data_IF_450246340369
#
_entry.id   IF_450246340369
#
_cell.length_a   1.000
_cell.length_b   1.000
_cell.length_c   1.000
_cell.angle_alpha   90.00
_cell.angle_beta   90.00
_cell.angle_gamma   90.00
#
_symmetry.space_group_name_H-M   'P 1'
#
loop_
_entity.id
_entity.type
_entity.pdbx_description
1 polymer ?
#
# COMPACT_ATOMS: atom_id res chain seq x y z
N UNK A 1 27.46 4.13 -50.35
CA UNK A 1 26.37 4.94 -49.34
C UNK A 1 25.89 3.49 -48.05
N UNK A 2 26.35 3.96 -47.05
CA UNK A 2 25.47 3.19 -45.68
C UNK A 2 24.32 3.39 -45.22
N UNK A 3 23.22 2.20 -45.04
CA UNK A 3 22.01 2.55 -44.68
C UNK A 3 21.83 3.15 -43.50
N UNK A 4 20.99 3.86 -43.83
CA UNK A 4 20.29 4.59 -42.19
C UNK A 4 20.44 3.53 -41.25
N UNK A 5 21.22 3.53 -39.91
CA UNK A 5 20.85 2.83 -38.89
C UNK A 5 19.70 3.54 -38.23
N UNK A 6 18.51 2.00 -38.00
CA UNK A 6 17.21 2.31 -37.40
C UNK A 6 17.48 2.66 -36.66
N UNK A 7 17.01 3.39 -35.77
CA UNK A 7 16.97 4.18 -34.50
C UNK A 7 15.87 3.22 -33.53
N UNK A 8 15.59 1.85 -33.34
CA UNK A 8 15.45 1.26 -32.14
C UNK A 8 15.47 1.68 -30.92
N UNK A 9 13.96 2.77 -30.97
CA UNK A 9 14.11 3.34 -29.92
C UNK A 9 13.11 2.05 -28.54
N UNK A 10 14.17 2.46 -27.85
CA UNK A 10 13.82 1.80 -26.56
C UNK A 10 12.45 1.36 -25.89
N UNK A 11 11.42 0.78 -26.00
CA UNK A 11 10.56 1.16 -25.44
C UNK A 11 10.70 0.47 -23.88
N UNK A 12 9.83 1.94 -23.13
CA UNK A 12 10.06 1.49 -21.95
C UNK A 12 9.33 0.49 -20.86
N UNK A 13 10.53 -0.68 -20.98
CA UNK A 13 9.62 -1.81 -19.93
C UNK A 13 9.30 -1.35 -18.88
N UNK A 14 7.45 -1.18 -18.56
CA UNK A 14 7.26 -1.03 -17.16
C UNK A 14 8.04 -1.52 -16.25
N UNK A 15 9.23 -1.39 -15.58
CA UNK A 15 10.06 -2.21 -14.51
C UNK A 15 8.54 -2.56 -13.32
N UNK A 16 8.91 -3.99 -13.21
CA UNK A 16 7.83 -3.64 -12.10
C UNK A 16 8.52 -3.20 -10.69
N UNK A 17 7.78 -2.54 -9.26
CA UNK A 17 8.04 -1.82 -8.49
C UNK A 17 9.46 -2.19 -8.41
N UNK A 18 10.01 -1.98 -6.90
CA UNK A 18 11.24 -2.68 -6.59
C UNK A 18 10.15 -2.76 -5.07
N UNK A 19 10.58 -3.95 -4.30
CA UNK A 19 10.13 -3.56 -3.00
C UNK A 19 11.03 -3.71 -2.07
N UNK A 20 11.03 -2.67 -1.15
CA UNK A 20 12.27 -2.39 0.04
C UNK A 20 12.34 -3.51 1.17
N UNK A 21 10.75 -3.59 1.31
CA UNK A 21 10.42 -4.03 2.76
C UNK A 21 9.37 -5.09 2.39
N UNK A 22 9.24 -6.42 3.54
CA UNK A 22 8.05 -7.32 3.55
C UNK A 22 7.98 -7.09 4.36
N UNK A 23 6.78 -7.16 5.36
CA UNK A 23 6.32 -7.49 7.07
C UNK A 23 4.92 -7.87 7.05
N UNK A 24 4.81 -8.99 7.91
CA UNK A 24 3.53 -9.33 8.83
C UNK A 24 3.07 -7.96 9.51
N UNK A 25 1.92 -7.72 9.55
CA UNK A 25 1.20 -6.25 9.70
C UNK A 25 -0.04 -6.27 10.31
N UNK A 26 -0.63 -5.33 11.68
CA UNK A 26 -1.98 -5.43 11.98
C UNK A 26 -2.36 -4.19 11.70
N UNK A 27 -3.29 -4.50 10.78
CA UNK A 27 -4.29 -2.77 9.71
C UNK A 27 -5.03 -2.79 10.61
N UNK A 28 -5.16 -1.24 10.93
CA UNK A 28 -6.59 -0.69 12.02
C UNK A 28 -7.08 0.38 11.01
N UNK A 29 -8.62 0.11 10.40
CA UNK A 29 -8.87 1.20 9.63
C UNK A 29 -9.40 2.52 10.59
N UNK A 30 -8.79 3.82 9.81
CA UNK A 30 -9.50 4.94 10.39
C UNK A 30 -10.42 4.90 9.00
N UNK A 31 -11.78 5.58 10.03
CA UNK A 31 -12.82 6.13 9.13
C UNK A 31 -13.14 7.68 9.29
N UNK A 32 -13.88 7.73 8.58
CA UNK A 32 -14.44 9.24 8.82
C UNK A 32 -15.59 9.14 8.48
N UNK A 33 -16.83 10.15 9.24
CA UNK A 33 -18.15 10.38 8.61
C UNK A 33 -18.83 11.44 7.99
N UNK A 34 -19.29 11.48 7.15
CA UNK A 34 -19.37 12.56 6.39
C UNK A 34 -21.10 12.32 5.63
N UNK A 35 -21.43 13.69 6.17
CA UNK A 35 -23.18 14.55 6.25
C UNK A 35 -23.55 14.18 7.67
N UNK A 36 -24.78 14.66 7.49
CA UNK A 36 -25.66 14.68 8.89
C UNK A 36 -26.81 14.03 8.77
N UNK A 37 -27.41 13.50 9.99
CA UNK A 37 -29.09 12.85 10.12
C UNK A 37 -28.58 11.46 9.64
N UNK A 38 -29.50 10.82 8.76
CA UNK A 38 -30.28 10.13 7.19
C UNK A 38 -28.79 9.97 6.57
N UNK A 39 -28.37 10.43 5.95
CA UNK A 39 -27.62 10.97 4.98
C UNK A 39 -25.75 10.70 5.44
N UNK A 40 -25.93 10.15 6.48
CA UNK A 40 -24.45 9.72 6.87
C UNK A 40 -23.49 8.71 6.40
N UNK A 41 -22.52 9.12 5.38
CA UNK A 41 -21.83 7.91 5.18
C UNK A 41 -20.47 7.86 5.31
N UNK A 42 -20.32 6.22 6.00
CA UNK A 42 -18.89 6.38 6.37
C UNK A 42 -18.01 6.31 5.07
N UNK A 43 -16.88 6.42 5.31
CA UNK A 43 -15.59 6.68 4.29
C UNK A 43 -14.25 6.13 5.14
N UNK A 44 -13.57 4.80 4.80
CA UNK A 44 -12.17 4.73 5.00
C UNK A 44 -11.31 5.70 4.40
N UNK A 45 -10.66 6.17 5.53
CA UNK A 45 -9.22 7.66 4.96
C UNK A 45 -8.27 6.50 4.75
N UNK A 46 -8.01 5.68 5.62
CA UNK A 46 -6.29 4.76 5.36
C UNK A 46 -6.23 3.73 6.48
N UNK A 47 -5.64 2.99 6.69
CA UNK A 47 -5.00 2.03 7.77
C UNK A 47 -3.99 2.24 8.38
N UNK A 48 -3.85 2.18 9.62
CA UNK A 48 -3.00 2.38 10.71
C UNK A 48 -1.86 1.13 10.64
N UNK A 49 -0.48 1.21 10.27
CA UNK A 49 0.13 0.01 10.25
C UNK A 49 0.94 -0.16 11.60
N UNK A 50 0.55 -1.40 11.92
CA UNK A 50 1.27 -1.52 12.99
C UNK A 50 2.31 -2.68 12.92
N UNK A 51 3.45 -2.55 13.11
CA UNK A 51 4.49 -3.83 12.92
C UNK A 51 5.15 -4.04 14.39
N UNK A 52 5.39 -5.32 14.81
CA UNK A 52 6.42 -5.98 15.83
C UNK A 52 7.25 -5.55 15.99
N UNK A 53 8.13 -5.13 14.90
CA UNK A 53 9.79 -4.74 14.84
C UNK A 53 10.16 -3.45 13.78
N UNK A 54 9.25 -2.51 14.75
CA UNK A 54 10.10 -1.09 14.57
C UNK A 54 9.91 -0.33 12.91
N UNK A 55 8.71 0.11 12.69
CA UNK A 55 8.44 1.05 12.01
C UNK A 55 9.05 2.23 12.84
N UNK A 56 10.27 2.96 12.08
CA UNK A 56 10.65 4.09 13.17
C UNK A 56 10.38 5.26 13.02
N UNK A 57 8.98 5.43 12.21
CA UNK A 57 8.27 5.97 11.41
C UNK A 57 6.86 6.47 12.93
N UNK A 58 6.55 7.36 12.99
CA UNK A 58 5.34 7.40 14.22
C UNK A 58 3.97 7.94 12.96
N UNK A 59 4.31 7.25 12.09
CA UNK A 59 2.82 8.01 11.12
C UNK A 59 3.36 7.05 9.79
N UNK A 60 3.27 5.78 9.88
CA UNK A 60 3.33 4.61 8.94
C UNK A 60 1.67 4.61 8.61
N UNK A 61 1.35 4.44 7.47
CA UNK A 61 0.10 3.91 6.94
C UNK A 61 -0.19 3.62 5.67
N UNK A 62 -0.97 2.50 5.50
CA UNK A 62 -1.60 2.13 4.15
C UNK A 62 -2.86 3.29 3.38
N UNK A 63 -2.78 3.39 2.08
CA UNK A 63 -3.89 4.07 1.84
C UNK A 63 -4.98 2.97 1.30
N UNK A 64 -6.51 3.50 1.33
CA UNK A 64 -7.27 2.35 1.54
C UNK A 64 -6.91 1.93 0.31
N UNK A 65 -7.41 2.35 -0.81
CA UNK A 65 -6.74 1.94 -2.49
C UNK A 65 -5.94 0.40 -2.42
N UNK A 66 -4.88 0.47 -1.52
CA UNK A 66 -3.91 -0.21 -1.09
C UNK A 66 -3.85 -1.56 -0.52
N UNK A 67 -5.19 -1.35 0.51
CA UNK A 67 -6.08 -2.74 0.94
C UNK A 67 -7.00 -3.21 0.18
N UNK A 68 -6.41 -5.11 0.42
CA UNK A 68 -7.24 -5.61 -0.32
C UNK A 68 -8.82 -5.53 0.65
N UNK A 69 -9.93 -5.67 0.13
CA UNK A 69 -11.19 -5.87 0.87
C UNK A 69 -11.38 -7.08 1.99
N UNK A 70 -11.49 -6.35 3.16
CA UNK A 70 -11.54 -7.49 4.48
C UNK A 70 -13.00 -7.00 5.48
N UNK A 71 -13.56 -8.01 6.17
CA UNK A 71 -13.92 -7.94 7.28
C UNK A 71 -14.23 -7.18 9.03
N UNK A 72 -15.09 -6.42 9.18
CA UNK A 72 -14.07 -5.32 10.46
C UNK A 72 -13.26 -4.31 10.23
N UNK A 73 -12.66 -4.14 10.94
CA UNK A 73 -11.95 -2.37 11.13
C UNK A 73 -10.41 -2.99 11.45
N UNK A 74 -9.81 -4.36 11.53
CA UNK A 74 -9.04 -4.88 11.97
C UNK A 74 -8.44 -5.85 11.39
N UNK A 75 -7.68 -6.46 10.49
CA UNK A 75 -7.29 -7.58 10.20
C UNK A 75 -5.78 -7.92 10.29
N UNK A 76 -4.85 -8.56 9.80
CA UNK A 76 -3.40 -8.94 9.40
C UNK A 76 -3.08 -9.35 8.01
N UNK A 77 -2.32 -8.31 7.67
CA UNK A 77 -1.67 -8.69 6.41
C UNK A 77 -0.26 -8.47 5.70
N UNK A 78 0.11 -8.98 4.95
CA UNK A 78 1.52 -9.14 4.58
C UNK A 78 1.87 -7.99 3.60
N UNK A 79 2.30 -7.12 4.13
CA UNK A 79 2.47 -5.39 3.80
C UNK A 79 3.89 -5.49 2.82
N UNK A 80 4.06 -4.38 2.06
CA UNK A 80 4.87 -4.43 1.30
C UNK A 80 5.71 -2.61 1.10
N UNK A 81 6.79 -2.30 1.24
CA UNK A 81 7.18 -0.97 0.87
C UNK A 81 7.79 -0.97 0.01
N UNK A 82 7.13 -0.22 -1.11
CA UNK A 82 7.56 -0.18 -2.50
C UNK A 82 8.22 1.11 -2.66
N UNK A 83 8.87 0.80 -3.62
CA UNK A 83 9.60 2.02 -4.39
C UNK A 83 8.70 3.28 -5.25
N UNK A 84 9.34 4.63 -5.02
CA UNK A 84 8.96 5.03 -5.85
C UNK A 84 8.39 4.69 -7.84
N UNK A 85 7.43 5.27 -7.71
CA UNK A 85 7.03 4.83 -8.96
C UNK A 85 6.06 6.02 -9.59
N UNK A 86 5.41 5.65 -10.76
CA UNK A 86 4.41 6.77 -11.39
C UNK A 86 2.99 7.04 -10.81
N UNK A 87 2.90 8.21 -10.11
CA UNK A 87 1.83 8.36 -9.29
C UNK A 87 2.17 8.77 -7.74
N UNK A 88 3.57 8.10 -7.44
CA UNK A 88 3.91 8.29 -5.87
C UNK A 88 5.78 9.12 -6.32
N UNK A 89 5.53 10.36 -5.21
CA UNK A 89 6.55 11.10 -5.14
C UNK A 89 7.64 10.29 -3.81
N UNK A 90 6.93 9.54 -2.99
CA UNK A 90 7.63 8.91 -2.02
C UNK A 90 7.43 7.31 -2.06
N UNK A 91 8.00 6.37 -1.57
CA UNK A 91 8.08 4.86 -0.87
C UNK A 91 6.42 4.78 -0.38
N UNK A 92 6.27 3.83 -0.43
CA UNK A 92 4.53 4.14 0.05
C UNK A 92 4.42 2.44 0.41
N UNK A 93 3.24 2.61 1.12
CA UNK A 93 3.05 0.86 1.72
C UNK A 93 1.97 0.60 0.94
N UNK A 94 1.91 -0.99 0.78
CA UNK A 94 0.88 -1.99 0.21
C UNK A 94 0.24 -2.83 0.96
N UNK A 95 -1.17 -3.79 1.29
CA UNK A 95 -1.41 -4.99 1.54
C UNK A 95 -1.02 -5.59 0.08
N UNK A 96 -0.72 -6.70 0.47
CA UNK A 96 -0.19 -8.07 -0.54
C UNK A 96 -1.58 -9.17 -0.26
N UNK A 97 -1.66 -9.23 0.97
CA UNK A 97 -2.78 -10.53 1.04
C UNK A 97 -2.93 -10.47 2.67
N UNK A 98 -4.15 -11.18 3.31
CA UNK A 98 -4.72 -11.19 4.64
C UNK A 98 -4.14 -12.50 4.69
N UNK A 99 -3.42 -12.32 5.97
CA UNK A 99 -2.96 -13.18 6.93
C UNK A 99 -3.17 -13.53 8.44
N UNK A 100 -3.18 -14.93 8.54
CA UNK A 100 -3.49 -15.15 9.94
C UNK A 100 -2.54 -14.37 11.05
N UNK A 101 -2.80 -13.79 12.85
CA UNK A 101 -2.31 -13.24 13.07
C UNK A 101 -0.72 -13.78 13.58
N UNK A 102 0.49 -13.40 14.16
CA UNK A 102 1.12 -14.09 14.06
C UNK A 102 1.03 -14.92 15.45
N UNK A 103 1.78 -15.98 15.51
CA UNK A 103 1.70 -16.95 16.54
C UNK A 103 1.78 -16.36 18.47
N UNK A 104 2.81 -14.99 18.10
CA UNK A 104 3.51 -14.13 19.29
C UNK A 104 2.18 -13.04 19.25
N UNK A 105 1.60 -12.83 19.28
CA UNK A 105 0.90 -11.67 18.57
C UNK A 105 0.12 -10.59 19.45
#
# INVERSE_FOLDING_TARGET
MPPPRAQSRARPHARKPRVYLRAIARLTRVVTHEGHGRGRVEKTLHFLLHTERGLNARADYVAAEHVPPFEGDVAWFEVEKVERGEGHAWPWWRAVRQVEPPADA
#
